data_IF_388668698001
#
_entry.id   IF_388668698001
#
_cell.length_a   1.000
_cell.length_b   1.000
_cell.length_c   1.000
_cell.angle_alpha   90.00
_cell.angle_beta   90.00
_cell.angle_gamma   90.00
#
_symmetry.space_group_name_H-M   'P 1'
#
loop_
_entity.id
_entity.type
_entity.pdbx_description
1 polymer ?
#
# COMPACT_ATOMS: atom_id res chain seq x y z
N UNK A 1 -19.27 13.46 -8.15
CA UNK A 1 -18.46 14.25 -9.37
C UNK A 1 -16.67 15.11 -8.85
N UNK A 2 -16.85 15.60 -7.96
CA UNK A 2 -15.61 16.03 -6.90
C UNK A 2 -14.23 14.85 -7.30
N UNK A 3 -14.91 13.73 -6.86
CA UNK A 3 -14.02 12.67 -7.02
C UNK A 3 -12.96 12.32 -7.95
N UNK A 4 -14.27 12.41 -9.59
CA UNK A 4 -13.60 12.05 -10.65
C UNK A 4 -12.83 13.39 -11.29
N UNK A 5 -13.27 14.41 -11.09
CA UNK A 5 -11.85 15.95 -10.76
C UNK A 5 -10.37 15.53 -10.63
N UNK A 6 -10.54 15.25 -9.63
CA UNK A 6 -8.90 14.76 -8.69
C UNK A 6 -8.40 13.61 -9.76
N UNK A 7 -9.28 12.78 -9.86
CA UNK A 7 -8.33 11.80 -10.97
C UNK A 7 -8.10 12.40 -11.82
N UNK A 8 -8.56 13.13 -12.55
CA UNK A 8 -8.35 13.88 -14.24
C UNK A 8 -7.54 14.75 -13.98
N UNK A 9 -7.16 15.21 -12.96
CA UNK A 9 -5.92 16.60 -12.38
C UNK A 9 -4.88 15.37 -12.53
N UNK A 10 -4.80 14.76 -11.41
CA UNK A 10 -3.63 13.75 -11.16
C UNK A 10 -3.47 13.10 -13.07
N UNK A 11 -4.11 12.30 -13.72
CA UNK A 11 -3.76 12.16 -15.19
C UNK A 11 -3.53 12.65 -16.13
N UNK A 12 -3.65 14.17 -15.82
CA UNK A 12 -2.82 15.20 -16.89
C UNK A 12 -1.67 16.09 -16.30
N UNK A 13 -1.06 15.55 -15.06
CA UNK A 13 0.14 15.79 -14.63
C UNK A 13 1.39 14.61 -15.43
N UNK A 14 1.08 13.56 -15.90
CA UNK A 14 1.44 12.30 -16.68
C UNK A 14 2.24 13.11 -18.25
N UNK A 15 2.20 13.99 -18.32
CA UNK A 15 2.86 14.24 -19.94
C UNK A 15 4.36 15.33 -20.05
N UNK A 16 4.71 14.75 -18.50
CA UNK A 16 6.12 15.55 -18.43
C UNK A 16 6.86 14.67 -18.86
N UNK A 17 7.27 14.34 -20.03
CA UNK A 17 9.15 13.67 -20.41
C UNK A 17 10.00 14.13 -20.11
N UNK A 18 10.17 13.30 -19.20
CA UNK A 18 11.95 13.11 -18.67
C UNK A 18 12.58 11.96 -19.11
N UNK A 19 13.66 11.81 -19.56
CA UNK A 19 14.53 10.53 -19.41
C UNK A 19 15.59 10.63 -18.47
N UNK A 20 15.27 10.16 -17.17
CA UNK A 20 15.90 10.18 -16.03
C UNK A 20 16.43 9.32 -15.45
N UNK A 21 17.15 8.63 -15.46
CA UNK A 21 17.46 7.33 -14.21
C UNK A 21 17.46 7.74 -12.76
N UNK A 22 16.97 8.85 -12.15
CA UNK A 22 16.25 9.12 -11.25
C UNK A 22 15.05 9.77 -11.06
N UNK A 23 14.10 9.47 -10.06
CA UNK A 23 13.23 10.16 -10.02
C UNK A 23 13.22 10.49 -8.30
N UNK A 24 12.73 11.73 -8.27
CA UNK A 24 12.10 12.12 -6.88
C UNK A 24 10.83 12.55 -6.02
N UNK A 25 9.72 12.27 -6.81
CA UNK A 25 8.39 12.10 -6.79
C UNK A 25 7.83 10.92 -7.58
N UNK A 26 6.67 10.72 -6.97
CA UNK A 26 5.77 9.27 -7.61
C UNK A 26 4.73 9.41 -7.34
N UNK A 27 3.51 9.81 -8.25
CA UNK A 27 2.57 10.05 -7.88
C UNK A 27 1.55 8.38 -8.38
N UNK A 28 0.18 8.44 -7.69
CA UNK A 28 -0.47 7.44 -8.25
C UNK A 28 -2.05 6.88 -7.77
N UNK A 29 -2.71 6.49 -9.00
CA UNK A 29 -3.42 6.23 -9.19
C UNK A 29 -4.35 4.98 -8.97
N UNK A 30 -5.33 4.57 -8.44
CA UNK A 30 -6.17 3.12 -8.39
C UNK A 30 -8.02 2.96 -8.16
N UNK A 31 -7.86 1.92 -9.05
CA UNK A 31 -9.15 1.77 -9.04
C UNK A 31 -9.62 -0.02 -8.69
N UNK A 32 -10.91 0.17 -7.59
CA UNK A 32 -10.73 -1.84 -7.22
C UNK A 32 -12.14 -2.07 -6.91
N UNK A 33 -13.36 -3.05 -7.22
CA UNK A 33 -13.96 -3.78 -7.32
C UNK A 33 -14.31 -4.78 -6.64
N UNK A 34 -15.14 -5.05 -5.68
CA UNK A 34 -15.15 -5.95 -4.76
C UNK A 34 -16.68 -6.73 -4.92
N UNK A 35 -16.66 -7.64 -5.35
CA UNK A 35 -18.07 -8.90 -5.41
C UNK A 35 -18.14 -9.99 -4.72
N UNK A 36 -19.09 -9.46 -3.63
CA UNK A 36 -19.18 -10.45 -2.84
C UNK A 36 -20.36 -11.66 -2.85
N UNK A 37 -20.40 -13.18 -2.80
CA UNK A 37 -21.19 -14.20 -3.08
C UNK A 37 -22.55 -13.71 -2.29
N UNK A 38 -22.73 -12.80 -1.61
CA UNK A 38 -23.86 -12.20 -0.58
C UNK A 38 -23.83 -10.49 -0.41
N UNK A 39 -24.88 -9.97 -0.91
CA UNK A 39 -24.50 -8.39 -0.54
C UNK A 39 -24.26 -8.06 -1.78
N UNK A 40 -24.25 -6.15 -1.23
CA UNK A 40 -23.26 -5.69 -2.46
C UNK A 40 -22.13 -5.43 -2.78
N UNK A 41 -22.06 -5.46 -4.20
CA UNK A 41 -20.57 -5.15 -4.51
C UNK A 41 -20.25 -3.79 -4.05
N UNK A 42 -19.08 -3.65 -4.04
CA UNK A 42 -18.36 -2.34 -3.88
C UNK A 42 -17.22 -2.05 -4.76
N UNK A 43 -17.45 -0.50 -4.77
CA UNK A 43 -15.93 0.35 -5.78
C UNK A 43 -15.31 0.91 -4.53
N UNK A 44 -13.71 0.60 -5.12
CA UNK A 44 -12.74 1.75 -4.21
C UNK A 44 -12.01 2.93 -5.41
N UNK A 45 -11.65 3.98 -4.93
CA UNK A 45 -10.89 4.86 -5.79
C UNK A 45 -9.88 5.26 -4.92
N UNK A 46 -8.23 5.08 -4.85
CA UNK A 46 -7.83 5.28 -4.35
C UNK A 46 -6.50 6.77 -5.02
N UNK A 47 -5.84 7.44 -4.63
CA UNK A 47 -4.72 8.55 -5.03
C UNK A 47 -3.41 8.65 -3.91
N UNK A 48 -2.25 8.77 -4.55
CA UNK A 48 -1.21 8.65 -4.11
C UNK A 48 -0.12 9.35 -4.45
N UNK A 49 0.64 9.89 -3.47
CA UNK A 49 2.07 10.60 -3.93
C UNK A 49 2.81 10.61 -2.95
N UNK A 50 3.81 10.37 -3.26
CA UNK A 50 5.39 9.88 -2.47
C UNK A 50 6.82 11.11 -3.19
N UNK A 51 7.05 11.76 -2.04
CA UNK A 51 8.25 12.66 -2.71
C UNK A 51 9.57 11.73 -1.45
N UNK A 52 10.22 11.80 -2.25
CA UNK A 52 11.72 11.08 -2.07
C UNK A 52 12.90 12.29 -1.75
N UNK A 53 13.39 12.51 -0.57
CA UNK A 53 14.14 13.48 0.22
C UNK A 53 15.68 13.55 -0.85
N UNK A 54 16.01 12.85 -1.66
CA UNK A 54 16.66 12.75 -2.70
C UNK A 54 17.16 12.00 -3.91
N UNK A 55 17.37 12.06 -4.97
CA UNK A 55 17.00 11.43 -6.57
C UNK A 55 16.81 9.45 -6.56
N UNK A 56 16.10 8.93 -6.39
CA UNK A 56 16.25 7.54 -6.06
C UNK A 56 17.16 7.25 -7.53
N UNK A 57 17.62 6.43 -7.21
CA UNK A 57 18.39 5.60 -8.05
C UNK A 57 18.23 4.01 -8.63
N UNK A 58 17.74 4.38 -10.17
CA UNK A 58 16.66 3.01 -10.28
C UNK A 58 18.22 1.85 -10.86
N UNK A 59 19.78 2.00 -11.01
CA UNK A 59 20.52 1.07 -10.61
C UNK A 59 19.90 0.11 -11.49
N UNK A 60 20.51 -1.18 -11.13
CA UNK A 60 20.42 -2.72 -11.58
C UNK A 60 19.52 -3.38 -10.89
N UNK A 61 18.69 -2.57 -10.30
CA UNK A 61 17.46 -3.60 -9.70
C UNK A 61 16.33 -3.15 -10.33
N UNK A 62 15.22 -4.15 -9.55
CA UNK A 62 13.75 -4.05 -10.35
C UNK A 62 13.62 -2.82 -9.83
N UNK A 63 12.83 -2.28 -10.79
CA UNK A 63 11.94 -0.48 -10.89
C UNK A 63 11.04 -0.81 -9.77
N UNK A 64 10.17 -2.05 -9.46
CA UNK A 64 9.48 -1.50 -8.34
C UNK A 64 10.32 -0.99 -6.79
N UNK A 65 11.36 -1.99 -6.96
CA UNK A 65 12.26 -2.13 -5.68
C UNK A 65 13.15 -0.78 -5.25
N UNK A 66 13.27 0.03 -6.42
CA UNK A 66 14.58 1.41 -6.69
C UNK A 66 14.57 1.98 -5.37
N UNK A 67 13.15 2.45 -4.75
CA UNK A 67 13.63 3.07 -3.87
C UNK A 67 13.92 2.61 -2.48
N UNK A 68 13.71 1.36 -2.37
CA UNK A 68 13.96 0.61 -0.63
C UNK A 68 15.11 0.38 -1.27
N UNK A 69 15.87 -0.37 -2.49
CA UNK A 69 17.13 -0.73 -1.97
C UNK A 69 18.06 0.36 -2.56
N UNK A 70 18.04 1.74 -2.83
CA UNK A 70 18.30 3.03 -2.78
C UNK A 70 18.37 3.36 -1.01
N UNK A 71 17.72 2.91 -0.57
CA UNK A 71 17.80 3.35 0.76
C UNK A 71 16.82 4.95 0.98
N UNK A 72 15.73 4.95 0.02
CA UNK A 72 15.43 6.70 -0.36
C UNK A 72 14.31 6.97 0.92
N UNK A 73 15.18 7.88 1.50
CA UNK A 73 13.86 8.58 2.88
C UNK A 73 12.63 9.71 1.83
N UNK A 74 11.78 9.08 2.58
CA UNK A 74 10.43 9.94 1.78
C UNK A 74 9.32 10.22 2.61
N UNK A 75 8.62 10.86 2.19
CA UNK A 75 7.12 11.13 2.96
C UNK A 75 6.44 11.12 1.95
N UNK A 76 5.12 10.41 2.10
CA UNK A 76 4.15 9.81 1.12
C UNK A 76 2.30 10.40 1.89
N UNK A 77 1.83 10.66 1.14
CA UNK A 77 0.26 10.96 1.65
C UNK A 77 -0.82 10.03 0.12
N UNK A 78 -1.51 9.48 0.65
CA UNK A 78 -2.93 9.19 0.25
C UNK A 78 -4.27 9.35 0.51
N UNK A 79 -5.11 9.51 -0.69
CA UNK A 79 -7.15 9.33 -0.15
C UNK A 79 -7.34 7.79 -0.65
N UNK A 80 -8.60 7.49 0.10
CA UNK A 80 -9.23 6.34 -0.65
C UNK A 80 -10.78 6.64 -0.40
N UNK A 81 -11.21 6.53 -1.58
CA UNK A 81 -12.80 6.39 -1.50
C UNK A 81 -13.18 5.33 -2.02
N UNK A 82 -14.33 4.39 -1.14
CA UNK A 82 -14.88 3.47 -1.11
C UNK A 82 -16.49 3.29 -0.93
N UNK A 83 -17.28 2.77 -2.15
CA UNK A 83 -18.46 2.72 -1.79
C UNK A 83 -18.64 1.44 -1.72
N UNK A 84 -19.93 0.79 -1.09
CA UNK A 84 -20.09 -0.43 -0.67
C UNK A 84 -22.01 -0.36 -0.55
N UNK A 85 -22.81 -0.69 -1.18
CA UNK A 85 -24.40 -0.22 -0.84
C UNK A 85 -24.84 0.76 0.00
N UNK A 86 -24.91 0.79 1.13
CA UNK A 86 -25.41 1.98 1.87
C UNK A 86 -24.32 2.24 2.18
N UNK A 87 -22.93 1.94 2.33
CA UNK A 87 -21.95 2.56 3.44
C UNK A 87 -20.78 3.20 2.46
N UNK A 88 -20.21 4.26 2.93
CA UNK A 88 -19.31 5.06 1.96
C UNK A 88 -18.27 5.28 3.59
N UNK A 89 -17.27 5.07 2.96
CA UNK A 89 -16.00 4.45 3.50
C UNK A 89 -14.83 5.94 3.06
N UNK A 90 -14.38 7.23 3.15
CA UNK A 90 -13.36 7.92 3.02
C UNK A 90 -12.24 7.61 4.32
N UNK A 91 -11.05 7.58 3.04
CA UNK A 91 -9.61 7.41 3.88
C UNK A 91 -8.48 8.16 3.66
N UNK A 92 -7.93 9.02 4.41
CA UNK A 92 -6.95 10.04 3.91
C UNK A 92 -5.52 9.29 5.26
N UNK A 93 -4.62 9.44 4.84
CA UNK A 93 -3.08 9.04 5.20
C UNK A 93 -2.02 9.52 4.88
N UNK A 94 -0.87 9.90 5.61
CA UNK A 94 0.53 10.58 5.88
C UNK A 94 1.32 9.51 6.03
N UNK A 95 2.43 9.31 5.83
CA UNK A 95 3.63 8.47 6.10
C UNK A 95 5.18 9.09 6.04
N UNK A 96 5.62 8.57 6.45
CA UNK A 96 7.36 9.14 6.81
C UNK A 96 8.18 7.49 6.31
N UNK A 97 9.19 7.76 6.37
CA UNK A 97 10.02 7.14 6.04
C UNK A 97 11.56 7.26 5.73
N UNK A 98 12.46 7.25 7.02
CA UNK A 98 13.65 7.91 7.01
C UNK A 98 15.09 6.29 7.20
N UNK A 99 15.71 6.28 6.57
CA UNK A 99 17.04 4.95 6.13
C UNK A 99 17.68 6.07 6.81
N UNK A 100 18.64 6.25 8.67
CA UNK A 100 19.52 7.14 9.23
C UNK A 100 20.92 6.94 8.10
N UNK A 101 21.03 8.18 7.49
CA UNK A 101 22.44 8.12 6.95
C UNK A 101 23.56 7.70 7.96
N UNK A 102 24.21 7.27 7.11
CA UNK A 102 26.08 6.33 7.40
C UNK A 102 25.60 5.31 8.27
N UNK A 103 24.24 5.04 8.37
CA UNK A 103 23.94 3.60 9.39
C UNK A 103 22.73 3.13 8.43
N UNK A 104 22.67 1.43 9.73
CA UNK A 104 22.00 0.95 9.13
C UNK A 104 20.50 0.63 9.76
N UNK A 105 20.25 1.69 10.46
CA UNK A 105 18.56 1.84 10.84
C UNK A 105 18.10 2.75 10.40
N UNK A 106 16.79 2.41 10.21
CA UNK A 106 15.64 3.04 9.38
C UNK A 106 14.33 3.26 10.73
N UNK A 107 13.32 4.15 10.49
CA UNK A 107 12.44 4.52 11.25
C UNK A 107 11.28 4.87 10.28
N UNK A 108 9.95 4.44 10.88
CA UNK A 108 8.76 4.41 10.24
C UNK A 108 7.88 5.40 10.64
N UNK A 109 6.81 6.13 9.91
CA UNK A 109 5.72 6.42 11.01
C UNK A 109 4.93 6.98 9.97
N UNK A 110 3.45 6.80 10.56
CA UNK A 110 2.22 7.30 9.68
C UNK A 110 0.92 7.36 10.61
N UNK A 111 -0.36 8.17 10.00
CA UNK A 111 -1.28 8.65 10.65
C UNK A 111 -2.06 8.33 9.30
N UNK A 112 -3.44 7.71 9.88
CA UNK A 112 -4.61 8.25 9.16
C UNK A 112 -5.69 8.08 9.13
N UNK A 113 -7.16 8.66 8.80
CA UNK A 113 -8.04 9.20 9.11
C UNK A 113 -8.85 8.25 8.22
N UNK A 114 -10.00 7.76 9.25
CA UNK A 114 -11.20 6.50 7.97
C UNK A 114 -12.44 7.43 8.87
N UNK A 115 -13.20 8.13 7.63
CA UNK A 115 -14.35 8.56 7.72
C UNK A 115 -15.87 7.20 7.47
N UNK A 116 -16.27 7.09 8.06
CA UNK A 116 -17.79 5.70 8.02
C UNK A 116 -19.08 6.90 7.33
N UNK A 117 -19.73 6.41 6.10
CA UNK A 117 -21.12 7.22 6.71
C UNK A 117 -21.90 5.64 6.29
N UNK A 118 -22.67 5.42 6.74
CA UNK A 118 -23.85 4.37 6.63
C UNK A 118 -25.13 4.89 6.54
N UNK A 119 -25.84 4.88 5.42
CA UNK A 119 -27.08 5.35 5.33
C UNK A 119 -28.46 4.50 5.77
N UNK A 120 -29.12 4.18 6.76
CA UNK A 120 -30.30 3.52 6.96
C UNK A 120 -31.31 4.47 6.56
N UNK A 121 -32.42 3.94 5.51
CA UNK A 121 -33.30 5.16 5.32
C UNK A 121 -32.79 6.41 4.83
N UNK A 122 -33.46 7.84 5.60
CA UNK A 122 -33.62 8.90 5.21
C UNK A 122 -32.65 9.37 6.43
N UNK A 123 -31.82 8.58 7.31
CA UNK A 123 -31.05 8.48 8.50
C UNK A 123 -29.59 8.39 7.89
N UNK A 124 -28.52 8.94 8.28
CA UNK A 124 -26.70 9.07 8.09
C UNK A 124 -26.36 8.85 9.51
N UNK A 125 -25.67 7.57 9.67
CA UNK A 125 -24.75 7.26 10.63
C UNK A 125 -23.75 7.81 9.90
N UNK A 126 -22.74 8.54 11.13
CA UNK A 126 -21.19 8.70 10.76
C UNK A 126 -20.45 8.68 11.82
N UNK A 127 -19.07 7.80 11.47
CA UNK A 127 -18.11 7.22 12.57
C UNK A 127 -16.80 7.74 12.10
N UNK A 128 -15.89 7.92 12.63
CA UNK A 128 -14.49 8.64 12.59
C UNK A 128 -13.54 6.99 13.46
N UNK A 129 -12.39 6.66 12.73
CA UNK A 129 -11.56 5.92 13.20
C UNK A 129 -9.94 6.79 13.05
N UNK A 130 -9.19 7.43 13.79
CA UNK A 130 -7.95 7.38 13.35
C UNK A 130 -6.96 6.26 14.06
N UNK A 131 -6.19 5.76 12.43
CA UNK A 131 -5.12 5.11 12.77
C UNK A 131 -3.73 5.56 12.94
N UNK A 132 -2.76 4.99 13.61
CA UNK A 132 -1.44 5.57 13.17
C UNK A 132 -0.22 4.32 14.10
N UNK A 133 1.03 4.24 13.58
CA UNK A 133 1.68 3.75 13.44
C UNK A 133 3.32 4.31 13.66
N UNK A 134 4.12 4.22 14.66
CA UNK A 134 5.62 3.95 14.45
C UNK A 134 6.78 3.01 14.81
N UNK A 135 7.66 2.74 13.72
CA UNK A 135 8.67 1.62 13.89
C UNK A 135 9.66 1.93 13.69
N UNK A 136 10.34 1.55 14.35
CA UNK A 136 12.19 1.22 14.52
C UNK A 136 12.39 -0.16 13.57
N UNK A 137 13.29 -0.04 12.39
CA UNK A 137 13.93 -1.06 11.47
C UNK A 137 15.83 -0.76 11.63
N UNK A 138 16.16 -2.46 11.20
CA UNK A 138 17.52 -2.36 10.82
C UNK A 138 17.85 -3.25 9.86
N UNK A 139 19.04 -2.57 8.87
CA UNK A 139 19.37 -3.92 7.59
C UNK A 139 20.30 -4.80 8.02
N UNK A 140 20.29 -5.67 8.39
CA UNK A 140 21.27 -6.36 8.82
C UNK A 140 22.14 -7.21 7.77
N UNK A 141 21.76 -6.75 6.18
CA UNK A 141 21.94 -7.24 5.25
C UNK A 141 21.77 -6.57 4.08
N UNK A 142 22.35 -6.30 2.91
CA UNK A 142 22.08 -5.54 1.62
C UNK A 142 20.34 -6.17 1.06
N UNK A 143 19.41 -5.64 1.25
CA UNK A 143 17.94 -5.96 0.86
C UNK A 143 17.48 -6.18 1.88
N UNK A 144 17.54 -6.19 2.96
CA UNK A 144 16.71 -7.33 4.42
C UNK A 144 16.79 -6.08 5.29
N UNK A 145 15.39 -5.47 5.39
CA UNK A 145 15.12 -4.88 6.86
C UNK A 145 14.27 -5.95 7.46
N UNK A 146 14.23 -5.87 9.10
CA UNK A 146 13.49 -6.25 10.30
C UNK A 146 13.38 -5.21 11.25
N UNK A 147 11.75 -4.57 10.78
CA UNK A 147 11.36 -3.58 11.64
C UNK A 147 10.38 -3.83 13.04
N UNK A 148 10.24 -3.15 14.16
CA UNK A 148 9.56 -3.45 15.36
C UNK A 148 9.15 -2.12 15.37
N UNK A 149 7.83 -2.06 16.21
CA UNK A 149 6.92 -0.70 15.84
C UNK A 149 5.85 -1.27 16.98
N UNK A 150 4.94 0.01 17.22
CA UNK A 150 3.85 -0.21 17.46
C UNK A 150 2.65 0.42 16.49
N UNK A 151 0.90 -0.37 16.14
CA UNK A 151 -0.08 0.65 15.70
C UNK A 151 -1.24 0.47 16.84
N UNK A 152 -1.39 2.10 16.41
CA UNK A 152 -2.74 2.22 17.19
C UNK A 152 -3.97 2.48 16.57
N UNK A 153 -4.99 2.28 17.15
CA UNK A 153 -6.31 2.99 17.01
C UNK A 153 -7.14 4.35 18.07
N UNK A 154 -7.48 5.00 17.69
CA UNK A 154 -8.46 5.83 18.36
C UNK A 154 -10.18 6.10 17.50
N UNK A 155 -11.15 5.95 18.34
CA UNK A 155 -12.27 6.08 17.89
C UNK A 155 -12.97 6.91 19.19
N UNK A 156 -14.27 6.90 18.79
CA UNK A 156 -14.92 8.27 19.77
C UNK A 156 -15.68 7.37 21.18
N UNK A 157 -15.32 5.82 21.14
CA UNK A 157 -15.54 4.70 21.74
C UNK A 157 -14.61 4.02 22.65
N UNK A 158 -13.40 4.07 22.32
CA UNK A 158 -12.38 2.93 22.30
C UNK A 158 -10.98 2.93 21.61
N UNK A 159 -9.85 2.79 22.11
CA UNK A 159 -8.52 2.90 22.23
C UNK A 159 -7.73 1.91 21.85
N UNK A 160 -6.78 1.79 21.33
CA UNK A 160 -5.63 0.45 21.70
C UNK A 160 -4.20 0.49 20.53
N UNK A 161 -3.25 -0.02 21.37
CA UNK A 161 -2.50 0.21 20.79
C UNK A 161 -1.22 -1.35 20.88
N UNK A 162 -0.87 -1.99 19.33
CA UNK A 162 -0.24 -3.06 19.27
C UNK A 162 0.88 -3.11 19.12
N UNK A 163 1.94 -4.23 19.61
CA UNK A 163 3.08 -4.27 18.64
C UNK A 163 3.45 -4.82 17.60
N UNK A 164 3.96 -4.81 16.35
CA UNK A 164 4.00 -4.64 15.04
C UNK A 164 5.48 -5.67 15.39
N UNK A 165 5.55 -6.64 14.29
CA UNK A 165 6.96 -7.01 13.43
C UNK A 165 6.66 -6.93 11.95
N UNK A 166 7.86 -6.65 11.25
CA UNK A 166 7.84 -6.38 9.83
C UNK A 166 9.06 -6.87 9.17
N UNK A 167 9.28 -7.65 8.32
CA UNK A 167 10.26 -7.97 7.47
C UNK A 167 10.35 -7.81 5.97
N UNK A 168 11.42 -7.41 5.21
CA UNK A 168 10.87 -6.84 4.01
C UNK A 168 12.78 -7.92 3.52
N UNK A 169 12.39 -8.89 2.36
CA UNK A 169 13.67 -9.08 1.75
C UNK A 169 13.36 -8.61 0.11
N UNK A 170 14.60 -8.29 -0.40
CA UNK A 170 15.01 -7.98 -2.15
C UNK A 170 15.93 -8.68 -2.06
N UNK A 171 15.93 -10.06 -2.95
CA UNK A 171 17.07 -10.49 -3.47
C UNK A 171 17.45 -11.06 -4.71
N UNK A 172 18.58 -11.38 -5.18
CA UNK A 172 18.65 -11.66 -6.14
C UNK A 172 18.80 -13.36 -6.43
N UNK A 173 18.09 -14.32 -6.88
CA UNK A 173 18.46 -15.71 -6.78
C UNK A 173 19.56 -16.50 -7.54
N UNK A 174 19.84 -17.34 -7.49
CA UNK A 174 20.88 -18.51 -8.86
C UNK A 174 20.91 -18.26 -10.06
N UNK A 175 19.22 -18.24 -10.25
CA UNK A 175 19.37 -18.02 -11.59
C UNK A 175 19.27 -16.96 -12.18
N UNK A 176 19.51 -15.35 -11.46
CA UNK A 176 20.22 -14.48 -11.89
C UNK A 176 18.17 -13.06 -11.69
N UNK A 177 17.00 -13.55 -11.41
CA UNK A 177 16.02 -13.20 -11.37
C UNK A 177 16.23 -12.72 -9.86
N UNK A 178 15.54 -11.60 -9.60
CA UNK A 178 14.80 -11.15 -7.85
C UNK A 178 13.36 -11.33 -7.89
N UNK A 179 13.40 -11.27 -6.54
CA UNK A 179 12.77 -11.89 -5.18
C UNK A 179 12.39 -10.89 -4.53
N UNK A 180 10.85 -10.21 -4.40
CA UNK A 180 10.69 -9.71 -2.85
C UNK A 180 10.03 -10.38 -2.27
N UNK A 181 10.00 -10.54 -0.64
CA UNK A 181 9.30 -11.40 0.39
C UNK A 181 8.98 -10.18 1.00
N UNK A 182 7.87 -9.98 1.86
CA UNK A 182 7.66 -9.43 2.51
C UNK A 182 6.41 -10.11 3.87
N UNK A 183 6.68 -10.07 4.89
CA UNK A 183 6.05 -10.31 6.27
C UNK A 183 6.04 -9.52 7.27
N UNK A 184 4.49 -9.04 7.78
CA UNK A 184 4.08 -8.34 9.03
C UNK A 184 3.27 -9.01 9.68
N UNK A 185 3.23 -8.57 11.03
CA UNK A 185 2.04 -8.57 11.54
C UNK A 185 1.82 -7.47 12.91
N UNK A 186 0.88 -7.45 13.33
CA UNK A 186 0.23 -6.49 14.10
C UNK A 186 -0.06 -7.82 15.36
N UNK A 187 -0.19 -7.73 16.73
CA UNK A 187 -0.45 -8.61 18.18
C UNK A 187 -0.87 -8.15 18.97
N UNK A 188 -2.34 -8.15 19.55
CA UNK A 188 -2.82 -7.48 20.01
C UNK A 188 -4.63 -7.29 20.46
N UNK A 189 -4.95 -5.80 20.10
CA UNK A 189 -6.82 -6.74 20.26
C UNK A 189 -6.98 -6.29 18.63
N UNK A 190 -6.10 -6.25 18.45
CA UNK A 190 -6.21 -5.92 16.41
C UNK A 190 -4.83 -6.85 15.88
N UNK A 191 -5.23 -8.39 15.98
CA UNK A 191 -4.46 -9.11 15.47
C UNK A 191 -4.40 -9.30 13.66
N UNK A 192 -3.15 -8.67 12.97
CA UNK A 192 -3.30 -8.52 11.99
C UNK A 192 -2.06 -9.15 10.80
N UNK A 193 -2.42 -9.92 9.87
CA UNK A 193 -0.97 -10.67 9.16
C UNK A 193 -1.17 -10.63 7.91
N UNK A 194 0.12 -9.71 7.43
CA UNK A 194 0.41 -9.75 5.80
C UNK A 194 1.47 -10.50 5.71
N UNK A 195 1.17 -11.30 4.43
CA UNK A 195 2.69 -11.47 3.40
C UNK A 195 2.45 -11.42 2.02
N UNK A 196 3.77 -11.10 1.68
CA UNK A 196 4.09 -10.70 0.18
C UNK A 196 5.48 -11.74 -0.65
N UNK A 197 4.49 -11.91 -1.91
CA UNK A 197 6.26 -12.38 -2.77
C UNK A 197 5.80 -11.55 -4.09
N UNK A 198 6.68 -11.14 -4.50
CA UNK A 198 7.06 -10.73 -6.06
C UNK A 198 8.11 -11.67 -6.37
N UNK A 199 7.91 -12.12 -7.51
CA UNK A 199 9.19 -13.10 -8.34
C UNK A 199 9.39 -11.81 -9.88
N UNK A 200 10.05 -11.55 -9.48
CA UNK A 200 10.59 -10.39 -11.18
C UNK A 200 11.29 -11.19 -12.34
N UNK A 201 10.21 -11.25 -13.30
CA UNK A 201 10.63 -12.21 -14.72
C UNK A 201 11.63 -11.49 -15.46
N UNK A 202 11.57 -9.95 -15.28
CA UNK A 202 12.94 -9.16 -15.46
C UNK A 202 12.75 -8.17 -14.47
N UNK A 203 13.43 -6.84 -15.41
CA UNK A 203 13.83 -5.57 -14.14
C UNK A 203 12.36 -4.88 -13.86
N UNK A 204 11.60 -4.72 -14.99
CA UNK A 204 10.53 -4.00 -15.23
C UNK A 204 9.07 -5.10 -14.82
N UNK A 205 9.04 -6.13 -15.13
CA UNK A 205 8.06 -7.37 -15.02
C UNK A 205 7.83 -8.01 -13.89
N UNK A 206 7.05 -8.22 -12.63
CA UNK A 206 7.10 -8.80 -12.12
C UNK A 206 5.35 -9.69 -11.57
N UNK A 207 5.41 -11.16 -11.04
CA UNK A 207 4.23 -11.42 -10.55
C UNK A 207 4.47 -11.53 -9.32
N UNK A 208 3.48 -11.46 -8.57
CA UNK A 208 3.03 -11.59 -6.97
C UNK A 208 1.79 -12.42 -7.01
N UNK A 209 2.14 -12.71 -5.37
CA UNK A 209 1.17 -13.16 -4.71
C UNK A 209 1.10 -12.43 -2.94
N UNK A 210 0.28 -12.08 -2.40
CA UNK A 210 -0.40 -11.68 -0.92
C UNK A 210 -1.50 -12.30 -0.28
N UNK A 211 -1.07 -12.43 0.59
CA UNK A 211 -2.16 -12.89 1.93
C UNK A 211 -2.21 -11.88 2.54
N UNK A 212 -3.51 -11.17 3.09
CA UNK A 212 -4.35 -10.30 4.08
C UNK A 212 -4.69 -11.13 5.52
N UNK A 213 -4.63 -11.03 6.37
CA UNK A 213 -5.73 -11.38 7.29
C UNK A 213 -5.78 -10.29 8.91
N UNK A 214 -7.21 -10.23 8.72
CA UNK A 214 -7.33 -9.08 10.12
C UNK A 214 -8.57 -9.50 10.75
N UNK A 215 -8.82 -9.46 12.18
CA UNK A 215 -9.08 -10.14 12.93
C UNK A 215 -10.56 -8.90 13.23
N UNK A 216 -10.18 -7.42 13.49
CA UNK A 216 -11.04 -6.52 13.22
C UNK A 216 -12.12 -6.47 12.61
N UNK A 217 -12.02 -6.94 11.18
CA UNK A 217 -13.03 -6.80 10.10
C UNK A 217 -13.45 -8.24 10.08
N UNK A 218 -12.98 -9.57 10.71
CA UNK A 218 -12.96 -11.12 10.07
C UNK A 218 -12.70 -11.01 8.88
N UNK A 219 -12.03 -10.51 8.33
CA UNK A 219 -11.23 -11.20 7.13
C UNK A 219 -10.16 -11.63 6.93
N UNK A 220 -10.14 -12.42 5.55
CA UNK A 220 -9.08 -12.40 4.99
C UNK A 220 -8.90 -12.86 3.53
N UNK A 221 -8.14 -12.17 2.77
CA UNK A 221 -8.00 -12.30 1.60
C UNK A 221 -6.33 -12.71 1.42
N UNK A 222 -6.57 -13.62 -0.25
CA UNK A 222 -5.54 -14.45 -0.95
C UNK A 222 -5.39 -13.67 -2.18
N UNK A 223 -4.03 -12.68 -2.56
CA UNK A 223 -4.18 -12.07 -3.95
C UNK A 223 -3.39 -12.51 -5.08
N UNK A 224 -3.53 -12.44 -5.86
CA UNK A 224 -2.64 -12.19 -7.34
C UNK A 224 -2.22 -11.41 -8.13
N UNK A 225 -1.15 -10.74 -8.29
CA UNK A 225 -0.77 -9.63 -8.63
C UNK A 225 0.04 -9.49 -9.76
N UNK A 226 0.07 -8.48 -11.05
CA UNK A 226 1.33 -8.84 -11.76
C UNK A 226 1.60 -6.74 -12.11
N UNK A 227 2.75 -6.51 -12.14
CA UNK A 227 3.17 -5.20 -12.44
C UNK A 227 4.04 -5.07 -13.53
N UNK A 228 3.73 -4.34 -14.30
CA UNK A 228 4.52 -4.43 -15.52
C UNK A 228 4.88 -2.25 -15.69
N UNK A 229 6.52 -1.90 -15.95
CA UNK A 229 7.16 -0.77 -15.89
C UNK A 229 6.70 -0.68 -18.00
N UNK A 230 5.90 0.23 -18.59
CA UNK A 230 6.32 0.49 -19.69
C UNK A 230 7.25 0.96 -20.14
N UNK A 231 7.91 1.81 -19.26
CA UNK A 231 9.73 2.80 -19.03
C UNK A 231 9.49 2.78 -17.69
N UNK A 232 10.91 3.52 -17.67
CA UNK A 232 10.94 4.01 -15.92
C UNK A 232 10.14 4.64 -15.14
N UNK A 233 9.70 5.63 -15.30
CA UNK A 233 8.30 6.61 -15.09
C UNK A 233 7.07 5.73 -14.72
N UNK A 234 6.54 5.05 -16.04
CA UNK A 234 5.21 4.58 -16.15
C UNK A 234 4.89 3.27 -15.72
N UNK A 235 4.05 2.89 -14.63
CA UNK A 235 4.03 1.33 -13.97
C UNK A 235 2.55 1.10 -14.51
N UNK A 236 1.89 -0.07 -14.46
CA UNK A 236 0.45 -0.35 -14.34
C UNK A 236 0.68 -1.74 -13.33
N UNK A 237 -0.54 -2.19 -12.70
CA UNK A 237 -0.67 -3.10 -11.86
C UNK A 237 -2.16 -3.78 -12.22
N UNK A 238 -2.29 -4.94 -12.20
CA UNK A 238 -3.55 -5.72 -12.13
C UNK A 238 -3.30 -6.78 -11.46
N UNK A 239 -4.42 -6.79 -10.22
CA UNK A 239 -4.72 -7.78 -9.12
C UNK A 239 -5.91 -8.34 -9.25
N UNK A 240 -6.14 -9.28 -8.57
CA UNK A 240 -7.24 -10.34 -8.39
C UNK A 240 -6.83 -11.08 -7.21
N UNK A 241 -7.51 -11.00 -6.01
CA UNK A 241 -8.15 -11.43 -4.77
C UNK A 241 -9.33 -12.19 -4.69
N UNK A 242 -9.13 -13.35 -3.73
CA UNK A 242 -10.06 -14.60 -2.94
C UNK A 242 -10.41 -14.45 -1.81
N UNK A 243 -11.57 -13.76 -0.87
CA UNK A 243 -10.91 -13.44 0.51
C UNK A 243 -12.45 -14.01 1.00
N UNK A 244 -12.65 -13.77 2.20
CA UNK A 244 -13.96 -14.23 3.44
C UNK A 244 -13.97 -12.59 3.95
N UNK A 245 -15.30 -12.38 4.40
CA UNK A 245 -15.04 -11.26 5.54
C UNK A 245 -16.69 -11.44 6.19
N UNK A 246 -16.49 -11.70 7.29
CA UNK A 246 -17.30 -12.65 8.36
C UNK A 246 -17.77 -14.14 7.73
N UNK A 247 -18.54 -14.24 7.20
CA UNK A 247 -19.31 -15.39 6.48
C UNK A 247 -19.64 -15.43 5.00
N UNK A 248 -19.17 -14.48 4.31
CA UNK A 248 -19.32 -14.33 3.60
C UNK A 248 -18.10 -14.58 2.09
N UNK A 249 -18.20 -14.93 1.56
CA UNK A 249 -16.85 -14.74 0.53
C UNK A 249 -16.47 -14.11 -0.65
N UNK A 250 -15.61 -13.64 -1.16
CA UNK A 250 -15.77 -12.28 -2.20
C UNK A 250 -14.79 -12.33 -3.22
N UNK A 251 -15.03 -12.13 -4.42
CA UNK A 251 -13.80 -11.75 -5.29
C UNK A 251 -13.02 -10.20 -5.61
N UNK A 252 -12.09 -10.17 -5.46
CA UNK A 252 -11.86 -8.62 -5.85
C UNK A 252 -11.23 -8.26 -7.03
N UNK A 253 -11.22 -7.05 -7.81
CA UNK A 253 -10.69 -6.82 -8.94
C UNK A 253 -9.76 -5.47 -8.82
N UNK A 254 -8.20 -5.10 -9.12
CA UNK A 254 -7.65 -4.26 -9.16
C UNK A 254 -6.89 -3.25 -9.78
N UNK A 255 -6.92 -2.30 -10.32
CA UNK A 255 -6.33 -1.75 -11.06
C UNK A 255 -5.03 -0.24 -10.70
N UNK A 256 -4.08 -0.20 -11.04
CA UNK A 256 -3.26 0.66 -10.45
C UNK A 256 -2.39 0.94 -11.21
N UNK A 257 -2.17 2.62 -11.39
CA UNK A 257 -0.72 3.19 -12.29
C UNK A 257 0.12 3.97 -11.57
N UNK A 258 1.23 4.03 -11.99
CA UNK A 258 2.01 5.01 -10.66
C UNK A 258 2.86 5.86 -11.94
N UNK A 259 3.48 7.12 -11.93
CA UNK A 259 4.05 8.10 -12.78
C UNK A 259 5.40 8.51 -11.83
N UNK A 260 6.16 8.39 -12.20
CA UNK A 260 7.85 8.85 -11.31
C UNK A 260 8.09 10.35 -12.29
N UNK A 261 8.81 10.96 -11.49
CA UNK A 261 9.38 12.38 -12.17
C UNK A 261 10.64 12.65 -11.41
#
# INVERSE_FOLDING_TARGET
>A
MKKLAIASALLSALAITGTANAYQAEIGASAAYVDPDNGSSGNAFGVDGTYYFNPVQTRNAPLAEAAYLDRASNIGAYATFADRGNTDTDTYGANVEVFVPNSDFYVGAGVAQHEFEEKIGAVKFKDDLTTYHAEVGYLPAPGLLIAAGLKGYDDDHDDGVDPTLRAKYVTTLSNGKDINLEAGAAFGDLDEYNLAADYYIDKTLSIGVDYYDNDLRDSNEFGINARKFFTPQVSLEGRVGFGEAGNADYNSFGIAAKYRF
#
